data_IF_226568147498
#
_entry.id   IF_226568147498
#
_cell.length_a   1.000
_cell.length_b   1.000
_cell.length_c   1.000
_cell.angle_alpha   90.00
_cell.angle_beta   90.00
_cell.angle_gamma   90.00
#
_symmetry.space_group_name_H-M   'P 1'
#
loop_
_entity.id
_entity.type
_entity.pdbx_description
1 polymer ?
#
# COMPACT_ATOMS: atom_id res chain seq x y z
N UNK A 1 -16.25 9.47 9.36
CA UNK A 1 -16.86 9.82 7.78
C UNK A 1 -15.58 9.21 7.50
N UNK A 2 -14.92 8.67 7.17
CA UNK A 2 -13.35 8.13 6.54
C UNK A 2 -12.76 7.88 5.97
N UNK A 3 -13.18 5.69 6.69
CA UNK A 3 -13.00 4.85 5.57
C UNK A 3 -13.83 4.20 4.25
N UNK A 4 -14.47 4.63 4.19
CA UNK A 4 -15.38 5.01 2.39
C UNK A 4 -14.88 5.75 1.49
N UNK A 5 -14.40 7.12 1.96
CA UNK A 5 -14.07 8.35 1.35
C UNK A 5 -12.63 7.76 0.75
N UNK A 6 -11.76 7.41 2.36
CA UNK A 6 -10.46 6.90 1.88
C UNK A 6 -10.51 5.88 0.89
N UNK A 7 -11.51 4.69 0.81
CA UNK A 7 -11.07 3.49 0.37
C UNK A 7 -11.12 4.18 -1.33
N UNK A 8 -12.43 5.17 -1.65
CA UNK A 8 -12.21 5.93 -3.27
C UNK A 8 -11.04 6.18 -3.39
N UNK A 9 -10.79 7.30 -2.54
CA UNK A 9 -9.12 7.82 -2.95
C UNK A 9 -8.36 6.88 -3.56
N UNK A 10 -7.72 5.86 -2.70
CA UNK A 10 -6.94 5.00 -2.80
C UNK A 10 -7.40 3.99 -4.27
N UNK A 11 -8.16 4.22 -4.46
CA UNK A 11 -9.08 3.55 -5.84
C UNK A 11 -8.48 4.02 -7.10
N UNK A 12 -8.92 5.43 -6.81
CA UNK A 12 -8.41 6.45 -7.73
C UNK A 12 -6.95 6.50 -7.84
N UNK A 13 -6.32 6.66 -6.81
CA UNK A 13 -4.97 6.97 -7.25
C UNK A 13 -4.31 5.65 -7.62
N UNK A 14 -4.67 4.54 -7.54
CA UNK A 14 -4.46 2.95 -8.22
C UNK A 14 -4.79 2.99 -9.66
N UNK A 15 -6.08 3.53 -9.93
CA UNK A 15 -6.03 4.11 -11.61
C UNK A 15 -5.31 5.13 -12.00
N UNK A 16 -5.18 6.27 -11.27
CA UNK A 16 -4.10 6.95 -11.87
C UNK A 16 -2.75 6.54 -12.74
N UNK A 17 -2.14 5.60 -11.31
CA UNK A 17 -0.88 4.92 -11.56
C UNK A 17 -1.17 3.70 -12.88
N UNK A 18 -2.08 3.32 -13.12
CA UNK A 18 -2.48 2.33 -13.86
C UNK A 18 -2.57 2.74 -14.89
N UNK A 19 -3.27 3.81 -15.28
CA UNK A 19 -3.48 4.65 -16.97
C UNK A 19 -2.90 5.98 -16.76
N UNK A 20 -2.56 6.92 -15.70
CA UNK A 20 -2.54 8.32 -15.53
C UNK A 20 -4.62 9.37 -15.44
N UNK A 21 -3.78 10.15 -14.93
CA UNK A 21 -5.73 11.07 -14.27
C UNK A 21 -5.79 11.45 -16.52
N UNK A 22 -6.19 10.59 -17.11
CA UNK A 22 -6.65 10.46 -18.68
C UNK A 22 -8.50 10.65 -18.65
N UNK A 23 -8.63 10.89 -17.52
CA UNK A 23 -10.39 11.31 -17.60
C UNK A 23 -11.05 11.83 -18.61
N UNK A 24 -12.26 11.12 -19.10
CA UNK A 24 -12.99 12.20 -20.46
C UNK A 24 -12.83 13.29 -19.76
N UNK A 25 -13.11 14.45 -20.33
CA UNK A 25 -13.37 15.78 -19.81
C UNK A 25 -15.02 16.25 -19.21
N UNK A 26 -16.21 14.91 -20.33
CA UNK A 26 -17.78 15.18 -19.35
C UNK A 26 -17.79 14.27 -18.03
N UNK A 27 -16.15 13.64 -17.65
CA UNK A 27 -16.56 13.26 -16.14
C UNK A 27 -15.77 14.11 -14.81
N UNK A 28 -15.82 15.09 -15.38
CA UNK A 28 -15.82 16.22 -14.23
C UNK A 28 -17.31 16.37 -13.49
N UNK A 29 -17.69 14.93 -12.16
CA UNK A 29 -18.15 14.81 -11.63
C UNK A 29 -17.72 15.44 -9.75
N UNK A 30 -18.61 16.38 -9.20
CA UNK A 30 -18.42 16.65 -8.25
C UNK A 30 -17.66 15.85 -6.99
N UNK A 31 -17.71 14.33 -7.67
CA UNK A 31 -17.04 13.57 -6.21
C UNK A 31 -15.39 13.43 -6.55
N UNK A 32 -15.06 13.22 -8.36
CA UNK A 32 -14.19 13.21 -8.82
C UNK A 32 -13.22 13.96 -8.66
N UNK A 33 -13.61 15.75 -8.73
CA UNK A 33 -12.83 16.95 -8.44
C UNK A 33 -12.67 16.74 -7.11
N UNK A 34 -13.69 16.66 -6.15
CA UNK A 34 -13.08 16.53 -4.56
C UNK A 34 -11.78 15.59 -4.16
N UNK A 35 -12.32 14.71 -4.64
CA UNK A 35 -10.76 13.66 -4.68
C UNK A 35 -9.89 13.98 -5.44
N UNK A 36 -9.54 14.38 -6.81
CA UNK A 36 -8.45 15.26 -7.41
C UNK A 36 -7.94 16.35 -6.26
N UNK A 37 -8.67 17.19 -5.96
CA UNK A 37 -8.50 18.48 -4.90
C UNK A 37 -7.96 17.87 -3.28
N UNK A 38 -8.60 16.66 -2.92
CA UNK A 38 -8.00 16.24 -2.03
C UNK A 38 -6.31 15.56 -2.07
N UNK A 39 -6.22 15.08 -3.25
CA UNK A 39 -5.12 14.53 -3.69
C UNK A 39 -4.08 15.15 -4.00
N UNK A 40 -4.25 16.36 -4.64
CA UNK A 40 -2.82 17.67 -4.88
C UNK A 40 -3.01 18.23 -3.18
N UNK A 41 -3.56 18.42 -2.58
CA UNK A 41 -3.81 19.12 -1.02
C UNK A 41 -2.39 18.24 -0.50
N UNK A 42 -3.06 16.90 -0.53
CA UNK A 42 -1.98 15.66 0.06
C UNK A 42 -0.75 15.37 -0.80
N UNK A 43 0.16 16.53 -1.36
CA UNK A 43 0.67 16.25 -2.19
C UNK A 43 0.70 14.89 -2.80
N UNK A 44 -0.43 14.19 -3.29
CA UNK A 44 -0.20 12.85 -3.57
C UNK A 44 -0.07 12.42 -5.41
N UNK A 45 -0.47 13.24 -5.89
CA UNK A 45 -0.44 13.65 -7.56
C UNK A 45 -0.20 15.11 -7.67
N UNK A 46 0.75 15.24 -8.86
CA UNK A 46 0.83 16.48 -9.29
C UNK A 46 0.96 16.37 -10.91
N UNK A 47 0.40 17.68 -11.39
CA UNK A 47 0.67 17.98 -12.80
C UNK A 47 1.68 17.38 -13.69
N UNK A 48 1.96 16.89 -14.41
CA UNK A 48 2.75 16.75 -15.15
C UNK A 48 2.90 17.38 -17.18
N UNK A 49 3.39 18.63 -17.03
CA UNK A 49 3.33 19.29 -18.34
C UNK A 49 3.50 18.92 -19.41
N UNK A 50 4.67 17.58 -19.09
CA UNK A 50 5.13 16.68 -20.69
C UNK A 50 4.17 15.93 -20.80
N UNK A 51 3.50 15.37 -20.05
CA UNK A 51 2.34 14.54 -20.58
C UNK A 51 0.97 14.95 -20.36
N UNK A 52 0.41 16.50 -20.11
CA UNK A 52 -0.84 16.80 -20.58
C UNK A 52 -1.29 16.02 -19.38
N UNK A 53 -0.96 15.45 -18.27
CA UNK A 53 -2.47 14.92 -17.14
C UNK A 53 -1.63 14.48 -15.45
N UNK A 54 -2.55 14.62 -15.13
CA UNK A 54 -2.12 14.50 -13.53
C UNK A 54 -1.00 12.86 -13.70
N UNK A 55 -0.18 12.96 -12.30
CA UNK A 55 0.57 11.40 -12.13
C UNK A 55 1.14 11.50 -10.91
N UNK A 56 1.03 10.37 -10.27
CA UNK A 56 1.69 9.93 -9.13
C UNK A 56 3.05 10.69 -8.72
N UNK A 57 2.76 11.34 -7.41
CA UNK A 57 4.28 11.33 -6.66
C UNK A 57 4.78 10.08 -6.49
N UNK A 58 6.28 10.57 -5.19
CA UNK A 58 6.54 9.62 -4.74
C UNK A 58 6.04 9.38 -3.40
N UNK A 59 5.13 10.24 -2.23
CA UNK A 59 4.17 10.24 -1.65
C UNK A 59 2.64 9.68 -2.39
N UNK A 60 2.41 9.54 -3.45
CA UNK A 60 0.98 8.82 -3.77
C UNK A 60 1.38 7.48 -3.94
N UNK A 61 2.76 7.25 -4.46
CA UNK A 61 3.05 5.92 -4.58
C UNK A 61 3.10 5.13 -3.72
N UNK A 62 3.67 5.72 -2.46
CA UNK A 62 4.07 5.32 -1.02
C UNK A 62 2.84 5.15 -0.24
N UNK A 63 1.89 5.82 -0.22
CA UNK A 63 0.47 5.58 -0.12
C UNK A 63 -0.66 4.63 -0.66
N UNK A 64 -0.17 4.05 -1.86
CA UNK A 64 -0.88 2.86 -2.26
C UNK A 64 0.05 1.98 -1.68
N UNK A 65 1.14 1.87 -1.58
CA UNK A 65 1.80 0.48 -1.09
C UNK A 65 2.26 0.30 0.14
N UNK A 66 1.87 1.51 0.86
CA UNK A 66 1.86 0.86 2.47
C UNK A 66 0.31 0.36 2.80
N UNK A 67 -0.55 0.35 2.12
CA UNK A 67 -2.12 -0.24 2.32
C UNK A 67 -1.95 -1.69 1.60
N UNK A 68 -0.83 -2.00 0.54
CA UNK A 68 -0.68 -3.30 0.31
C UNK A 68 0.10 -4.20 1.12
N UNK A 69 1.16 -3.35 2.20
CA UNK A 69 1.71 -3.95 2.97
C UNK A 69 0.95 -4.98 3.70
N UNK A 70 0.49 -6.33 4.05
CA UNK A 70 0.70 -7.11 5.05
C UNK A 70 1.55 -6.77 5.70
N UNK A 71 1.51 -6.76 7.41
CA UNK A 71 2.17 -6.76 8.62
C UNK A 71 3.09 -7.68 8.64
N UNK A 72 4.10 -7.36 7.94
CA UNK A 72 5.25 -8.66 7.85
C UNK A 72 6.15 -8.75 8.87
N UNK A 73 6.00 -9.95 10.08
CA UNK A 73 6.97 -9.73 10.96
C UNK A 73 8.55 -9.96 10.36
N UNK A 74 9.33 -9.48 10.62
CA UNK A 74 11.05 -9.30 10.43
C UNK A 74 10.97 -10.84 11.11
N UNK A 75 11.37 -12.21 10.61
CA UNK A 75 12.02 -13.12 11.07
C UNK A 75 13.73 -13.10 11.09
N UNK A 76 14.32 -13.00 12.41
CA UNK A 76 15.51 -13.55 12.94
C UNK A 76 16.04 -14.86 12.12
N UNK A 77 16.95 -14.66 11.24
CA UNK A 77 17.63 -15.93 10.75
C UNK A 77 18.11 -16.88 12.17
N UNK A 78 18.02 -17.77 12.62
CA UNK A 78 18.06 -18.65 13.15
C UNK A 78 19.55 -19.43 12.85
N UNK A 79 20.51 -19.48 14.19
CA UNK A 79 21.94 -19.79 13.70
C UNK A 79 21.48 -21.44 14.23
N UNK A 80 22.20 -22.27 13.66
CA UNK A 80 22.14 -23.59 13.50
C UNK A 80 22.30 -24.40 15.26
N UNK A 81 22.89 -23.54 15.61
CA UNK A 81 23.50 -23.91 16.93
C UNK A 81 23.00 -24.20 17.97
N UNK A 82 21.15 -23.01 18.02
CA UNK A 82 19.90 -23.22 19.05
C UNK A 82 19.56 -24.37 19.23
N UNK A 83 19.71 -26.11 18.81
CA UNK A 83 19.23 -26.94 18.51
C UNK A 83 19.35 -27.83 19.68
N UNK A 84 20.46 -27.29 20.66
CA UNK A 84 20.87 -28.07 21.99
C UNK A 84 20.64 -27.31 23.62
N UNK A 85 18.89 -27.54 23.47
CA UNK A 85 18.58 -27.29 25.09
C UNK A 85 17.13 -27.94 25.26
N UNK A 86 16.52 -29.19 24.63
CA UNK A 86 15.68 -30.20 24.94
C UNK A 86 15.32 -31.60 24.65
N UNK A 87 17.02 -32.24 25.70
CA UNK A 87 16.66 -33.48 26.40
C UNK A 87 16.25 -33.41 28.01
N UNK A 88 15.62 -34.18 28.35
CA UNK A 88 16.40 -34.94 29.01
C UNK A 88 15.11 -36.40 28.89
N UNK A 89 16.01 -37.45 28.65
CA UNK A 89 15.84 -38.90 28.46
C UNK A 89 14.79 -39.60 28.33
N UNK A 90 14.62 -40.72 27.57
CA UNK A 90 14.28 -42.13 27.35
C UNK A 90 14.45 -43.02 28.74
N UNK A 91 13.23 -43.08 29.59
CA UNK A 91 13.17 -44.07 30.55
C UNK A 91 12.65 -45.17 30.19
N UNK A 92 13.59 -46.28 29.63
CA UNK A 92 13.32 -47.68 29.51
C UNK A 92 12.84 -48.29 30.72
N UNK A 93 11.51 -48.85 30.51
CA UNK A 93 10.91 -50.08 31.65
C UNK A 93 11.41 -51.15 30.89
N UNK A 94 11.58 -51.93 31.27
CA UNK A 94 12.06 -53.79 31.18
C UNK A 94 11.14 -53.91 32.69
N UNK A 95 10.57 -54.84 32.99
CA UNK A 95 9.82 -56.28 32.83
C UNK A 95 8.74 -56.06 32.32
#
# INVERSE_FOLDING_TARGET
MTHAAESRLLEALKRVDLHGDIAPAHVQDPMTIALRQTAIQGDLMRWDDSRGHYVLTGTGRNRIAQRNRAPGSVLRFRRRDDSETQQPKPQRAVD
#
